data_IF_861585940458
#
_entry.id   IF_861585940458
#
_cell.length_a   1.000
_cell.length_b   1.000
_cell.length_c   1.000
_cell.angle_alpha   90.00
_cell.angle_beta   90.00
_cell.angle_gamma   90.00
#
_symmetry.space_group_name_H-M   'P 1'
#
loop_
_entity.id
_entity.type
_entity.pdbx_description
1 polymer ?
#
# COMPACT_ATOMS: atom_id res chain seq x y z
N UNK A 1 -0.40 20.60 -10.21
CA UNK A 1 1.04 19.90 -9.55
C UNK A 1 1.68 19.27 -10.45
N UNK A 2 2.93 19.37 -10.58
CA UNK A 2 4.00 18.65 -11.39
C UNK A 2 4.26 17.44 -11.28
N UNK A 3 4.40 16.60 -11.71
CA UNK A 3 3.98 15.02 -12.23
C UNK A 3 5.55 15.01 -10.78
N UNK A 4 6.51 15.30 -11.03
CA UNK A 4 7.49 14.86 -10.04
C UNK A 4 6.97 15.41 -8.38
N UNK A 5 6.01 16.40 -8.27
CA UNK A 5 6.07 16.63 -6.78
C UNK A 5 5.10 15.38 -6.35
N UNK A 6 4.00 15.24 -7.30
CA UNK A 6 2.84 14.06 -7.00
C UNK A 6 3.77 12.81 -6.47
N UNK A 7 5.24 12.16 -6.96
CA UNK A 7 5.65 10.95 -6.80
C UNK A 7 6.30 11.54 -5.32
N UNK A 8 7.19 12.54 -5.47
CA UNK A 8 7.49 12.82 -4.48
C UNK A 8 6.75 12.75 -3.17
N UNK A 9 5.62 13.20 -3.03
CA UNK A 9 4.70 13.22 -2.03
C UNK A 9 4.19 11.56 -1.61
N UNK A 10 3.75 11.19 -2.80
CA UNK A 10 3.55 9.96 -2.57
C UNK A 10 4.57 9.00 -1.54
N UNK A 11 5.86 8.79 -2.07
CA UNK A 11 6.94 8.72 -1.48
C UNK A 11 7.11 8.55 0.14
N UNK A 12 6.82 10.17 0.30
CA UNK A 12 6.70 10.05 1.88
C UNK A 12 5.75 9.83 2.59
N UNK A 13 4.25 9.97 1.93
CA UNK A 13 2.83 9.23 2.71
C UNK A 13 2.81 8.27 2.60
N UNK A 14 3.33 7.32 1.53
CA UNK A 14 2.11 6.40 1.49
C UNK A 14 2.47 5.32 2.59
N UNK A 15 1.53 4.85 3.02
CA UNK A 15 1.46 3.86 4.13
C UNK A 15 2.02 2.49 4.15
N UNK A 16 2.06 1.74 2.63
CA UNK A 16 2.50 0.71 1.74
C UNK A 16 4.15 0.71 2.04
N UNK A 17 4.28 1.62 1.89
CA UNK A 17 5.86 2.19 2.01
C UNK A 17 6.30 1.87 3.26
N UNK A 18 5.32 2.73 4.34
CA UNK A 18 5.77 2.66 6.17
C UNK A 18 5.33 0.83 6.10
N UNK A 19 4.57 0.33 5.99
CA UNK A 19 4.01 -1.13 6.01
C UNK A 19 5.75 -2.09 5.75
N UNK A 20 6.20 -1.68 4.07
CA UNK A 20 7.10 -2.54 4.01
C UNK A 20 8.64 -2.01 5.15
N UNK A 21 8.72 -0.75 4.90
CA UNK A 21 9.90 -0.71 6.06
C UNK A 21 10.06 -1.14 7.13
N UNK A 22 9.01 -1.54 8.09
CA UNK A 22 8.81 -2.17 9.00
C UNK A 22 8.97 -3.79 9.21
N UNK A 23 8.56 -4.16 7.74
CA UNK A 23 8.50 -5.42 7.91
C UNK A 23 10.14 -5.63 7.08
N UNK A 24 10.86 -4.72 6.87
CA UNK A 24 12.32 -4.98 7.02
C UNK A 24 13.05 -4.95 8.46
N UNK A 25 12.37 -4.01 9.04
CA UNK A 25 12.65 -4.18 10.43
C UNK A 25 12.60 -4.96 11.14
N UNK A 26 11.02 -5.56 10.77
CA UNK A 26 11.12 -6.84 11.70
C UNK A 26 12.03 -8.31 11.38
N UNK A 27 12.15 -8.07 9.75
CA UNK A 27 13.16 -9.22 9.40
C UNK A 27 14.27 -8.87 10.18
N UNK A 28 14.73 -7.79 10.08
CA UNK A 28 16.28 -7.46 10.88
C UNK A 28 16.46 -7.82 12.47
N UNK A 29 15.62 -7.81 13.25
CA UNK A 29 15.32 -8.47 14.54
C UNK A 29 14.93 -9.93 14.38
N UNK A 30 14.54 -10.63 13.29
CA UNK A 30 14.67 -11.88 13.50
C UNK A 30 16.19 -12.32 12.92
N UNK A 31 16.72 -12.12 11.76
CA UNK A 31 17.73 -12.25 11.80
C UNK A 31 19.22 -11.53 13.40
N UNK A 32 18.82 -10.43 13.72
CA UNK A 32 19.04 -10.84 15.10
C UNK A 32 19.59 -11.60 16.36
N UNK A 33 17.91 -12.19 16.54
CA UNK A 33 17.52 -13.18 17.23
C UNK A 33 18.37 -14.56 16.54
N UNK A 34 18.59 -15.08 15.75
CA UNK A 34 18.81 -16.24 14.94
C UNK A 34 20.56 -16.18 15.17
N UNK A 35 20.96 -15.16 15.11
CA UNK A 35 22.69 -14.59 15.37
C UNK A 35 22.90 -14.75 16.71
N UNK A 36 21.99 -14.48 17.70
CA UNK A 36 22.10 -14.58 19.10
C UNK A 36 22.36 -16.20 19.91
N UNK A 37 21.54 -16.68 18.91
CA UNK A 37 21.70 -18.35 19.51
C UNK A 37 23.38 -19.10 18.92
N UNK A 38 23.96 -17.84 18.48
CA UNK A 38 25.29 -18.46 18.47
C UNK A 38 26.25 -18.29 19.76
N UNK A 39 25.51 -17.87 20.36
CA UNK A 39 25.94 -16.87 21.89
C UNK A 39 25.17 -17.77 22.95
N UNK A 40 25.82 -18.06 24.32
CA UNK A 40 25.49 -18.73 25.36
C UNK A 40 24.69 -17.75 25.99
N UNK A 41 23.15 -18.29 26.78
CA UNK A 41 22.53 -17.38 27.53
C UNK A 41 23.21 -17.64 28.70
N UNK A 42 23.10 -15.77 29.23
CA UNK A 42 23.35 -15.80 30.67
C UNK A 42 22.01 -15.08 31.13
N UNK A 43 21.63 -15.96 32.37
CA UNK A 43 20.11 -15.80 33.31
C UNK A 43 20.81 -14.98 34.20
N UNK A 44 19.85 -14.31 34.49
CA UNK A 44 20.21 -14.21 36.34
C UNK A 44 18.94 -14.67 37.19
N UNK A 45 18.91 -14.89 38.50
CA UNK A 45 18.01 -15.49 38.90
C UNK A 45 18.26 -15.31 40.52
N UNK A 46 16.74 -14.66 40.74
CA UNK A 46 16.95 -14.27 41.82
C UNK A 46 15.39 -14.78 42.91
N UNK A 47 15.93 -15.73 43.61
CA UNK A 47 14.46 -16.03 44.52
C UNK A 47 15.17 -15.87 46.06
N UNK A 48 13.31 -15.00 46.49
CA UNK A 48 13.08 -14.64 48.03
C UNK A 48 12.14 -15.93 48.60
N UNK A 49 12.46 -16.74 49.07
CA UNK A 49 11.33 -17.40 50.15
C UNK A 49 11.81 -17.13 51.77
N UNK A 50 10.45 -16.67 52.05
CA UNK A 50 9.61 -16.96 53.52
C UNK A 50 9.06 -17.58 53.71
N UNK A 51 8.88 -18.52 55.09
CA UNK A 51 8.35 -19.84 55.69
C UNK A 51 8.13 -19.56 56.65
N UNK A 52 7.11 -19.37 57.50
CA UNK A 52 6.54 -20.19 58.91
C UNK A 52 5.81 -20.92 58.91
N UNK A 53 6.50 -21.85 59.28
CA UNK A 53 5.28 -22.96 59.98
C UNK A 53 4.15 -22.57 60.71
N UNK A 54 3.01 -23.30 60.46
CA UNK A 54 1.48 -22.71 60.18
C UNK A 54 1.05 -22.78 61.94
N UNK A 55 1.97 -23.73 62.45
CA UNK A 55 1.24 -24.61 64.07
C UNK A 55 1.55 -25.18 65.11
N UNK A 56 2.69 -24.17 65.18
CA UNK A 56 3.49 -24.00 66.92
C UNK A 56 3.69 -22.73 67.32
N UNK A 57 3.32 -22.32 68.65
CA UNK A 57 4.09 -20.99 69.20
C UNK A 57 5.16 -21.74 69.96
N UNK A 58 6.71 -20.19 68.98
CA UNK A 58 7.83 -20.13 69.44
C UNK A 58 8.60 -20.44 68.46
N UNK A 59 7.98 -20.68 67.06
CA UNK A 59 8.94 -21.20 65.56
C UNK A 59 9.08 -19.77 64.95
N UNK A 60 10.93 -19.71 65.20
CA UNK A 60 11.04 -18.56 63.67
C UNK A 60 10.93 -18.39 62.56
N UNK A 61 10.20 -17.14 62.17
CA UNK A 61 9.92 -17.28 60.47
C UNK A 61 11.81 -17.41 59.81
N UNK A 62 11.76 -18.33 58.97
CA UNK A 62 12.64 -18.17 58.43
C UNK A 62 12.64 -17.61 57.00
N UNK A 63 13.74 -16.48 56.56
CA UNK A 63 13.94 -15.83 55.35
C UNK A 63 15.34 -16.29 54.83
N UNK A 64 15.09 -17.03 53.06
CA UNK A 64 15.89 -16.98 52.73
C UNK A 64 16.26 -16.14 51.35
N UNK A 65 17.18 -15.61 50.75
CA UNK A 65 17.50 -15.09 49.66
C UNK A 65 18.68 -15.72 48.44
N UNK A 66 18.26 -15.73 47.49
CA UNK A 66 19.21 -16.30 46.90
C UNK A 66 19.36 -15.65 45.48
N UNK A 67 20.47 -15.66 44.91
CA UNK A 67 21.00 -14.73 43.74
C UNK A 67 22.12 -16.05 42.74
N UNK A 68 21.10 -16.26 41.92
CA UNK A 68 22.55 -17.36 41.06
C UNK A 68 22.47 -16.25 39.65
N UNK A 69 23.43 -16.66 39.50
CA UNK A 69 24.14 -15.83 38.07
C UNK A 69 24.06 -17.82 37.05
N UNK A 70 23.93 -17.72 36.30
CA UNK A 70 23.76 -19.15 35.35
C UNK A 70 24.08 -19.39 33.62
N UNK A 71 24.41 -19.93 32.91
CA UNK A 71 24.73 -20.25 31.83
C UNK A 71 23.33 -21.43 31.71
N UNK A 72 22.11 -20.61 31.08
CA UNK A 72 20.98 -21.68 30.44
C UNK A 72 21.57 -22.26 29.26
N UNK A 73 21.15 -23.65 28.87
CA UNK A 73 21.62 -24.65 27.72
C UNK A 73 22.37 -24.11 26.37
N UNK A 74 23.27 -24.17 26.08
CA UNK A 74 23.63 -23.40 24.96
C UNK A 74 24.35 -24.96 24.29
N UNK A 75 24.15 -24.79 22.72
CA UNK A 75 24.72 -25.78 21.65
C UNK A 75 26.03 -25.50 21.23
N UNK A 76 26.80 -26.08 21.18
CA UNK A 76 27.85 -26.17 20.42
C UNK A 76 28.28 -26.90 19.12
N UNK A 77 27.72 -25.63 18.03
CA UNK A 77 27.81 -26.34 16.65
C UNK A 77 28.78 -26.67 15.96
N UNK A 78 28.75 -28.11 16.32
CA UNK A 78 30.15 -29.12 15.52
C UNK A 78 29.34 -28.78 13.85
N UNK A 79 28.08 -28.83 13.53
CA UNK A 79 27.90 -29.07 12.21
C UNK A 79 27.81 -27.98 11.18
N UNK A 80 27.54 -26.76 11.86
CA UNK A 80 27.35 -25.72 11.27
C UNK A 80 25.26 -25.33 11.03
N UNK A 81 24.87 -26.12 12.04
CA UNK A 81 22.98 -26.24 11.86
C UNK A 81 23.38 -24.80 12.16
N UNK A 82 23.70 -24.21 13.79
CA UNK A 82 23.51 -22.70 13.84
C UNK A 82 23.61 -22.18 12.81
N UNK A 83 25.04 -21.64 12.10
CA UNK A 83 25.36 -21.04 11.20
C UNK A 83 24.50 -21.08 10.10
N UNK A 84 24.37 -22.00 9.38
CA UNK A 84 23.14 -22.15 8.32
C UNK A 84 21.82 -21.62 8.83
N UNK A 85 21.31 -21.68 10.12
CA UNK A 85 19.91 -21.23 10.00
C UNK A 85 20.06 -19.86 9.80
N UNK A 86 21.36 -19.32 10.77
CA UNK A 86 22.18 -17.53 10.62
C UNK A 86 21.80 -16.94 8.74
N UNK A 87 22.39 -17.66 8.28
CA UNK A 87 22.30 -17.54 7.09
C UNK A 87 21.34 -17.55 6.29
N UNK A 88 20.51 -18.24 6.53
CA UNK A 88 18.85 -18.28 5.88
C UNK A 88 18.61 -17.27 6.49
N UNK A 89 18.48 -16.98 7.45
CA UNK A 89 18.00 -15.64 8.03
C UNK A 89 18.43 -14.08 7.34
N UNK A 90 19.54 -14.50 7.07
CA UNK A 90 19.94 -13.26 6.66
C UNK A 90 19.73 -12.93 5.34
N UNK A 91 19.75 -14.33 4.32
CA UNK A 91 19.28 -14.04 3.03
C UNK A 91 17.61 -14.14 2.99
N UNK A 92 16.80 -13.91 4.23
CA UNK A 92 14.87 -13.94 4.09
C UNK A 92 15.42 -11.93 4.71
N UNK A 93 16.23 -11.58 5.39
CA UNK A 93 16.29 -10.05 5.46
C UNK A 93 16.99 -9.10 4.39
N UNK A 94 17.91 -9.95 3.29
CA UNK A 94 18.04 -9.18 2.05
C UNK A 94 17.26 -9.39 1.48
N UNK A 95 16.15 -10.57 1.13
CA UNK A 95 15.55 -10.39 0.36
C UNK A 95 14.54 -9.31 0.56
N UNK A 96 13.89 -9.27 2.24
CA UNK A 96 12.87 -7.67 2.25
C UNK A 96 13.32 -6.45 2.01
N UNK A 97 14.78 -6.59 2.06
CA UNK A 97 14.96 -5.44 1.53
C UNK A 97 15.15 -5.09 0.18
N UNK A 98 15.02 -6.32 -0.91
CA UNK A 98 14.42 -6.13 -2.22
C UNK A 98 13.12 -5.87 -2.48
N UNK A 99 12.09 -6.39 -1.25
CA UNK A 99 10.85 -6.23 -1.27
C UNK A 99 10.28 -4.87 -1.03
N UNK A 100 11.01 -4.61 -0.30
CA UNK A 100 11.16 -3.02 -0.37
C UNK A 100 11.50 -2.01 -1.66
N UNK A 101 12.49 -2.38 -1.67
CA UNK A 101 12.64 -1.48 -3.22
C UNK A 101 11.30 -2.12 -4.43
N UNK A 102 11.03 -2.92 -4.21
CA UNK A 102 10.23 -3.45 -5.64
C UNK A 102 8.66 -2.69 -4.92
N UNK A 103 8.16 -2.21 -3.86
CA UNK A 103 7.44 -1.85 -3.49
C UNK A 103 7.56 -0.32 -3.97
N UNK A 104 8.62 0.42 -3.70
CA UNK A 104 8.64 1.78 -3.93
C UNK A 104 8.52 1.75 -5.94
N UNK A 105 8.91 0.95 -6.73
CA UNK A 105 9.06 1.59 -7.94
C UNK A 105 7.27 0.85 -8.21
N UNK A 106 6.85 -0.28 -7.69
CA UNK A 106 5.49 -0.17 -8.37
C UNK A 106 4.69 0.75 -7.79
N UNK A 107 4.99 1.33 -6.73
CA UNK A 107 4.34 2.61 -6.55
C UNK A 107 4.49 3.58 -7.42
N UNK A 108 6.01 4.39 -7.49
CA UNK A 108 5.64 5.11 -8.44
C UNK A 108 5.17 4.81 -9.72
N UNK A 109 5.23 3.34 -10.78
CA UNK A 109 4.31 2.79 -11.39
C UNK A 109 3.20 2.61 -11.56
N UNK A 110 2.41 2.78 -10.78
CA UNK A 110 0.89 2.92 -10.27
C UNK A 110 0.56 4.24 -10.19
N UNK A 111 1.54 5.13 -9.51
CA UNK A 111 1.07 6.33 -10.33
C UNK A 111 1.46 7.35 -11.25
N UNK A 112 2.31 6.83 -12.09
CA UNK A 112 2.23 7.22 -13.44
C UNK A 112 1.40 6.65 -13.82
N UNK A 113 1.05 5.57 -14.00
CA UNK A 113 -0.09 4.85 -15.30
C UNK A 113 -1.53 5.71 -14.69
N UNK A 114 -1.64 6.11 -13.29
CA UNK A 114 -2.88 6.99 -13.00
C UNK A 114 -2.76 8.03 -13.54
N UNK A 115 -1.84 8.55 -13.33
CA UNK A 115 -1.38 10.03 -13.68
C UNK A 115 -1.66 10.67 -15.65
N UNK A 116 -0.92 9.11 -16.24
CA UNK A 116 -1.20 9.26 -17.66
C UNK A 116 -2.86 9.10 -18.20
N UNK A 117 -3.33 8.15 -17.17
CA UNK A 117 -4.79 7.92 -17.74
C UNK A 117 -5.64 9.06 -17.21
N UNK A 118 -5.59 9.81 -16.74
CA UNK A 118 -5.92 11.08 -15.92
C UNK A 118 -5.66 11.65 -17.19
N UNK A 119 -4.46 12.40 -17.46
CA UNK A 119 -4.58 13.03 -18.95
C UNK A 119 -5.31 12.85 -19.87
N UNK A 120 -5.08 11.14 -19.82
CA UNK A 120 -5.74 10.86 -21.44
C UNK A 120 -7.23 11.10 -21.64
N UNK A 121 -8.27 10.88 -19.73
CA UNK A 121 -9.48 11.16 -19.99
C UNK A 121 -9.98 12.48 -19.81
N UNK A 122 -8.53 13.70 -19.77
CA UNK A 122 -9.08 14.93 -19.70
C UNK A 122 -8.97 15.47 -21.22
N UNK A 123 -8.29 14.99 -22.29
CA UNK A 123 -8.33 15.23 -23.69
C UNK A 123 -9.64 14.37 -24.55
N UNK A 124 -9.50 13.22 -24.05
CA UNK A 124 -11.02 12.44 -24.25
C UNK A 124 -12.50 13.17 -23.76
N UNK A 125 -12.50 14.11 -22.97
CA UNK A 125 -13.69 14.38 -22.28
C UNK A 125 -13.76 15.90 -22.73
N UNK A 126 -12.63 16.73 -23.62
CA UNK A 126 -12.32 18.11 -24.22
C UNK A 126 -12.48 17.45 -25.84
N UNK A 127 -12.13 16.59 -26.30
CA UNK A 127 -12.95 16.27 -27.90
C UNK A 127 -14.40 15.60 -27.58
N UNK A 128 -14.57 15.02 -26.62
CA UNK A 128 -16.09 14.80 -26.40
C UNK A 128 -17.12 16.28 -26.36
N UNK A 129 -16.29 16.83 -25.54
CA UNK A 129 -17.07 18.32 -25.53
C UNK A 129 -17.37 19.10 -26.78
N UNK A 130 -16.42 18.98 -28.17
CA UNK A 130 -16.50 19.48 -28.92
C UNK A 130 -16.85 18.52 -29.79
N UNK A 131 -17.38 17.33 -29.68
CA UNK A 131 -18.05 16.56 -30.46
C UNK A 131 -19.66 16.41 -30.42
N UNK A 132 -19.67 16.97 -28.98
CA UNK A 132 -21.16 17.30 -28.66
C UNK A 132 -21.97 18.96 -29.49
N UNK A 133 -21.15 19.89 -28.95
CA UNK A 133 -21.20 20.92 -29.63
C UNK A 133 -21.50 20.91 -31.31
N UNK A 134 -20.56 19.85 -31.99
CA UNK A 134 -21.31 20.05 -33.33
C UNK A 134 -22.18 19.30 -33.94
N UNK A 135 -22.57 18.01 -32.97
CA UNK A 135 -23.93 17.09 -33.34
C UNK A 135 -25.17 18.30 -32.81
N UNK A 136 -25.07 18.89 -31.89
CA UNK A 136 -26.02 19.81 -31.10
C UNK A 136 -26.26 20.77 -31.83
N UNK A 137 -25.22 21.57 -33.07
CA UNK A 137 -25.31 22.63 -34.22
C UNK A 137 -26.12 21.93 -35.58
N UNK A 138 -25.44 20.45 -35.83
CA UNK A 138 -25.98 19.88 -36.82
C UNK A 138 -27.25 19.35 -36.70
N UNK A 139 -27.84 18.86 -35.42
CA UNK A 139 -29.44 18.87 -35.02
C UNK A 139 -30.23 19.93 -35.39
N UNK A 140 -29.49 21.23 -34.63
CA UNK A 140 -30.29 22.71 -34.92
C UNK A 140 -30.31 22.97 -36.25
N UNK A 141 -29.57 22.68 -37.07
CA UNK A 141 -29.57 22.76 -38.93
C UNK A 141 -30.72 21.60 -38.93
N UNK A 142 -30.58 20.75 -38.90
CA UNK A 142 -31.28 19.45 -39.69
C UNK A 142 -33.05 19.92 -39.30
N UNK A 143 -33.03 20.61 -38.06
CA UNK A 143 -34.53 20.51 -37.78
C UNK A 143 -34.96 22.12 -38.35
N UNK A 144 -34.16 23.26 -38.77
CA UNK A 144 -34.45 23.86 -39.42
C UNK A 144 -34.75 23.51 -41.14
N UNK A 145 -33.90 22.85 -41.45
CA UNK A 145 -33.85 22.08 -43.28
C UNK A 145 -35.42 21.35 -43.07
N UNK A 146 -36.01 20.70 -41.86
CA UNK A 146 -37.74 19.95 -41.71
C UNK A 146 -38.53 21.04 -41.70
N UNK A 147 -37.87 21.98 -40.96
CA UNK A 147 -39.22 23.06 -40.73
C UNK A 147 -39.76 24.21 -42.35
N UNK A 148 -38.58 24.00 -42.76
CA UNK A 148 -38.55 25.25 -44.41
C UNK A 148 -39.06 23.90 -45.35
N UNK A 149 -39.59 22.27 -44.85
CA UNK A 149 -40.09 21.44 -46.11
C UNK A 149 -38.72 20.92 -46.86
N UNK A 150 -37.35 21.05 -46.81
CA UNK A 150 -36.43 20.41 -47.43
C UNK A 150 -35.38 19.24 -46.76
N UNK A 151 -36.23 19.33 -45.57
CA UNK A 151 -35.16 18.11 -44.74
C UNK A 151 -36.43 16.64 -44.89
N UNK A 152 -36.24 15.24 -44.04
CA UNK A 152 -37.04 14.46 -43.92
C UNK A 152 -36.86 14.33 -42.02
N UNK A 153 -38.13 13.69 -42.18
CA UNK A 153 -38.30 13.27 -40.60
C UNK A 153 -37.22 11.94 -40.04
N UNK A 154 -36.99 11.02 -41.03
CA UNK A 154 -35.83 10.76 -40.79
C UNK A 154 -34.47 11.00 -40.39
N UNK A 155 -33.72 12.15 -41.13
CA UNK A 155 -32.75 12.78 -40.78
C UNK A 155 -32.59 13.69 -39.68
N UNK A 156 -33.98 14.08 -39.12
CA UNK A 156 -34.17 14.35 -38.03
C UNK A 156 -33.49 13.14 -36.53
N UNK A 157 -34.16 12.55 -37.03
CA UNK A 157 -34.58 11.19 -35.83
C UNK A 157 -32.74 10.85 -36.00
N UNK A 158 -32.02 10.56 -36.76
CA UNK A 158 -30.74 10.26 -36.68
C UNK A 158 -30.08 11.77 -36.18
N UNK A 159 -29.92 12.54 -36.59
CA UNK A 159 -29.67 13.52 -36.07
C UNK A 159 -29.50 13.61 -34.17
N UNK A 160 -30.90 13.01 -33.60
CA UNK A 160 -31.38 13.36 -32.69
C UNK A 160 -30.92 12.15 -31.73
N UNK A 161 -30.60 11.02 -32.32
CA UNK A 161 -29.57 10.08 -31.90
C UNK A 161 -28.66 10.26 -31.76
N UNK A 162 -27.53 10.80 -32.48
CA UNK A 162 -26.06 11.10 -32.72
C UNK A 162 -26.21 12.11 -31.87
N UNK A 163 -26.80 13.29 -31.22
CA UNK A 163 -26.42 13.97 -30.38
C UNK A 163 -26.99 13.37 -29.02
N UNK A 164 -27.67 12.74 -28.86
CA UNK A 164 -28.02 11.75 -27.23
C UNK A 164 -27.30 11.12 -27.07
N UNK A 165 -26.05 10.35 -28.41
CA UNK A 165 -25.15 9.17 -28.31
C UNK A 165 -23.78 9.78 -27.83
N UNK A 166 -23.65 11.43 -28.12
CA UNK A 166 -22.49 12.13 -27.81
C UNK A 166 -22.55 12.76 -26.17
N UNK A 167 -23.84 13.19 -26.00
CA UNK A 167 -23.96 13.45 -24.90
C UNK A 167 -23.71 12.43 -23.63
N UNK A 168 -24.08 11.32 -23.85
CA UNK A 168 -23.97 9.87 -23.07
C UNK A 168 -22.36 9.75 -22.84
N UNK A 169 -21.30 10.02 -23.75
CA UNK A 169 -19.91 9.99 -23.75
C UNK A 169 -19.45 11.47 -23.42
N UNK A 170 -19.84 12.65 -23.21
CA UNK A 170 -19.51 13.13 -22.65
C UNK A 170 -19.68 13.15 -20.59
N UNK A 171 -20.99 12.49 -20.76
CA UNK A 171 -21.35 12.36 -19.28
C UNK A 171 -20.30 10.95 -18.52
N UNK A 172 -20.16 10.50 -19.15
CA UNK A 172 -19.15 9.23 -19.21
C UNK A 172 -17.51 9.75 -18.80
N UNK A 173 -17.12 10.44 -20.03
CA UNK A 173 -15.69 10.70 -19.89
C UNK A 173 -15.63 11.63 -18.58
N UNK A 174 -16.69 12.63 -18.05
CA UNK A 174 -16.93 13.21 -17.10
C UNK A 174 -16.52 13.14 -15.85
N UNK A 175 -17.27 11.29 -15.87
CA UNK A 175 -17.58 10.55 -14.40
C UNK A 175 -16.42 9.92 -14.93
N UNK A 176 -15.49 9.37 -15.37
CA UNK A 176 -14.18 8.87 -15.19
C UNK A 176 -12.98 9.85 -14.64
N UNK A 177 -13.30 11.16 -15.52
CA UNK A 177 -12.06 11.70 -14.88
C UNK A 177 -12.31 12.57 -13.69
N UNK A 178 -13.47 12.30 -13.12
CA UNK A 178 -13.59 13.06 -11.73
C UNK A 178 -13.45 11.38 -10.76
N UNK A 179 -13.65 10.62 -11.33
CA UNK A 179 -12.97 9.18 -10.70
C UNK A 179 -11.37 9.28 -10.16
N UNK A 180 -10.86 9.23 -11.88
CA UNK A 180 -9.44 9.66 -12.08
C UNK A 180 -8.48 10.63 -11.11
N UNK A 181 -9.08 11.83 -10.67
CA UNK A 181 -8.76 12.63 -10.19
C UNK A 181 -8.91 12.48 -8.53
N UNK A 182 -9.94 11.52 -7.97
CA UNK A 182 -9.88 10.91 -6.66
C UNK A 182 -8.84 9.81 -6.47
N UNK A 183 -8.78 8.99 -7.23
CA UNK A 183 -7.99 7.62 -7.01
C UNK A 183 -6.54 8.30 -6.87
N UNK A 184 -6.10 9.64 -7.81
CA UNK A 184 -4.80 10.06 -7.81
C UNK A 184 -4.54 10.75 -6.45
N UNK A 185 -5.29 11.00 -5.72
CA UNK A 185 -5.50 11.98 -4.30
C UNK A 185 -5.25 10.97 -3.11
N UNK A 186 -6.10 9.48 -3.74
CA UNK A 186 -5.78 8.76 -1.98
C UNK A 186 -4.61 7.60 -2.40
N UNK A 187 -4.03 7.50 -3.67
CA UNK A 187 -2.36 6.97 -3.37
C UNK A 187 -1.21 8.38 -3.06
N UNK A 188 -1.51 9.59 -2.83
CA UNK A 188 -0.78 10.55 -2.01
C UNK A 188 -1.14 10.33 -0.29
#
# INVERSE_FOLDING_TARGET
MLFRSLIALALENNRDLRIARHSVEQMRAAYQISRANQFPTVGLNGSYTRSAPSSLPGVSVNSSANLSVGVSAWEIDFFGRIASLKEAALAQYLASEEGQKNAQISLVAAISNAWLSLQTHTELLALAERTLATREETLKLTRLRLDSGVGTALDLRQAESLAAAARISQAEQKRITKIGRASCRERV
#
